data_IF_308172473750
#
_entry.id   IF_308172473750
#
_cell.length_a   1.000
_cell.length_b   1.000
_cell.length_c   1.000
_cell.angle_alpha   90.00
_cell.angle_beta   90.00
_cell.angle_gamma   90.00
#
_symmetry.space_group_name_H-M   'P 1'
#
loop_
_entity.id
_entity.type
_entity.pdbx_description
1 polymer ?
#
# COMPACT_ATOMS: atom_id res chain seq x y z
N UNK A 1 3.95 49.94 -8.09
CA UNK A 1 3.13 49.06 -7.73
C UNK A 1 3.84 48.25 -7.06
N UNK A 2 3.25 47.61 -6.01
CA UNK A 2 3.64 46.90 -4.75
C UNK A 2 3.44 45.31 -5.48
N UNK A 3 4.44 44.64 -5.09
CA UNK A 3 4.73 42.94 -5.72
C UNK A 3 4.59 42.67 -4.15
N UNK A 4 3.66 41.90 -3.59
CA UNK A 4 2.89 41.53 -2.11
C UNK A 4 4.36 40.47 -2.29
N UNK A 5 5.11 40.17 -1.84
CA UNK A 5 5.81 39.06 -1.01
C UNK A 5 5.06 38.20 -0.14
N UNK A 6 4.89 36.73 -1.15
CA UNK A 6 4.49 35.48 -0.07
C UNK A 6 4.99 35.79 0.99
N UNK A 7 4.43 35.27 1.96
CA UNK A 7 4.35 35.10 3.53
C UNK A 7 5.28 33.52 3.55
N UNK A 8 6.66 34.16 3.86
CA UNK A 8 7.52 32.53 4.67
C UNK A 8 6.60 32.02 5.55
N UNK A 9 5.68 31.43 6.10
CA UNK A 9 6.03 30.94 7.16
C UNK A 9 7.07 30.28 7.54
N UNK A 10 7.62 30.79 8.66
CA UNK A 10 9.07 30.11 9.31
C UNK A 10 8.23 29.61 10.62
N UNK A 11 7.58 28.51 10.22
CA UNK A 11 6.97 27.67 11.53
C UNK A 11 8.50 26.81 11.74
N UNK A 12 8.73 26.54 13.06
CA UNK A 12 9.80 25.65 13.15
C UNK A 12 9.19 24.03 13.14
N UNK A 13 7.99 23.53 12.95
CA UNK A 13 6.88 22.51 12.78
C UNK A 13 7.08 22.45 11.63
N UNK A 14 7.45 23.21 10.53
CA UNK A 14 7.27 22.79 9.01
C UNK A 14 8.19 22.23 8.31
N UNK A 15 9.79 21.99 9.63
CA UNK A 15 11.11 21.32 9.01
C UNK A 15 10.22 19.44 9.31
N UNK A 16 11.29 19.06 7.85
CA UNK A 16 10.99 17.72 7.38
C UNK A 16 11.44 16.98 8.26
N UNK A 17 11.19 16.65 9.16
CA UNK A 17 11.69 14.91 10.20
C UNK A 17 11.56 14.10 9.32
N UNK A 18 12.64 13.56 8.24
CA UNK A 18 12.38 12.24 7.30
C UNK A 18 13.38 11.39 8.49
N UNK A 19 13.55 11.60 9.25
CA UNK A 19 13.74 10.38 10.74
C UNK A 19 12.71 9.68 11.52
N UNK A 20 11.44 10.64 11.08
CA UNK A 20 10.33 10.24 12.26
C UNK A 20 9.08 9.47 11.28
N UNK A 21 9.96 8.09 10.73
CA UNK A 21 8.81 6.77 10.09
C UNK A 21 7.98 6.72 11.00
N UNK A 22 7.70 7.30 12.48
CA UNK A 22 6.35 6.74 13.18
C UNK A 22 4.98 7.30 13.01
N UNK A 23 4.03 6.43 12.62
CA UNK A 23 2.59 6.94 12.96
C UNK A 23 1.98 7.06 13.98
N UNK A 24 0.99 5.85 14.60
CA UNK A 24 0.11 5.75 15.45
C UNK A 24 0.90 5.48 16.72
N UNK A 25 1.07 6.10 17.93
CA UNK A 25 1.63 5.98 19.02
C UNK A 25 2.57 5.35 19.06
N UNK A 26 3.73 5.89 17.97
CA UNK A 26 4.88 5.62 17.72
C UNK A 26 5.08 3.59 16.52
N UNK A 27 4.22 3.90 16.50
CA UNK A 27 4.01 2.35 15.71
C UNK A 27 4.35 2.53 14.25
N UNK A 28 5.35 1.85 13.57
CA UNK A 28 5.86 1.74 12.26
C UNK A 28 5.31 2.40 11.36
N UNK A 29 4.77 3.28 10.54
CA UNK A 29 4.35 3.59 9.54
C UNK A 29 4.49 2.68 8.21
N UNK A 30 3.19 2.16 7.58
CA UNK A 30 3.85 1.20 6.72
C UNK A 30 2.32 1.76 4.95
N UNK A 31 2.31 1.41 4.04
CA UNK A 31 1.85 1.05 3.19
C UNK A 31 1.45 -0.36 2.59
N UNK A 32 0.30 -0.09 1.91
CA UNK A 32 -0.36 -1.54 1.31
C UNK A 32 -1.05 -0.97 -0.23
N UNK A 33 -0.71 -2.19 -0.98
CA UNK A 33 -1.63 -2.02 -2.30
C UNK A 33 -2.50 -2.83 -2.25
N UNK A 34 -3.76 -2.54 -2.70
CA UNK A 34 -4.63 -3.59 -3.30
C UNK A 34 -4.74 -3.38 -4.63
N UNK A 35 -4.22 -4.19 -5.40
CA UNK A 35 -4.10 -4.23 -7.37
C UNK A 35 -5.32 -5.18 -7.56
N UNK A 36 -6.02 -4.40 -8.60
CA UNK A 36 -7.25 -4.72 -8.61
C UNK A 36 -6.96 -4.81 -9.94
N UNK A 37 -7.79 -5.71 -10.43
CA UNK A 37 -8.12 -5.96 -12.09
C UNK A 37 -9.61 -6.30 -12.55
N UNK A 38 -9.82 -5.79 -13.32
CA UNK A 38 -11.52 -6.46 -13.50
C UNK A 38 -11.27 -7.46 -14.41
N UNK A 39 -12.33 -8.60 -14.70
CA UNK A 39 -12.42 -9.59 -15.47
C UNK A 39 -13.74 -9.75 -15.69
N UNK A 40 -14.16 -10.31 -16.61
CA UNK A 40 -15.25 -11.03 -16.57
C UNK A 40 -16.60 -11.70 -15.59
N UNK A 41 -15.49 -12.43 -14.99
CA UNK A 41 -16.09 -13.23 -13.81
C UNK A 41 -15.84 -11.89 -12.63
N UNK A 42 -16.27 -10.83 -12.68
CA UNK A 42 -16.01 -9.59 -11.40
C UNK A 42 -13.93 -9.53 -11.78
N UNK A 43 -14.47 -8.83 -10.12
CA UNK A 43 -12.58 -8.10 -9.90
C UNK A 43 -11.93 -9.62 -9.67
N UNK A 44 -10.63 -9.41 -9.66
CA UNK A 44 -9.20 -10.13 -9.26
C UNK A 44 -8.41 -8.65 -8.61
N UNK A 45 -8.07 -9.56 -7.49
CA UNK A 45 -6.97 -8.92 -6.57
C UNK A 45 -5.85 -9.84 -6.69
N UNK A 46 -3.99 -8.86 -6.49
CA UNK A 46 -3.37 -9.54 -6.56
C UNK A 46 -2.92 -10.07 -5.10
N UNK A 47 -2.38 -11.31 -4.97
CA UNK A 47 -2.37 -11.65 -3.55
C UNK A 47 -1.19 -12.75 -3.39
N UNK A 48 -0.51 -12.52 -2.43
CA UNK A 48 0.67 -13.37 -2.14
C UNK A 48 1.00 -14.47 -0.84
N UNK A 49 1.60 -15.02 -0.79
CA UNK A 49 1.60 -16.01 0.23
C UNK A 49 2.79 -15.43 1.11
N UNK A 50 3.29 -15.36 2.01
CA UNK A 50 4.18 -14.66 2.54
C UNK A 50 5.58 -15.98 2.72
N UNK A 51 6.58 -15.73 2.65
CA UNK A 51 7.50 -16.73 2.96
C UNK A 51 7.65 -17.07 4.29
N UNK A 52 8.05 -18.92 4.71
CA UNK A 52 7.84 -18.88 6.27
C UNK A 52 9.07 -18.39 6.88
N UNK A 53 10.19 -18.11 6.17
CA UNK A 53 11.52 -17.11 7.01
C UNK A 53 11.29 -15.75 7.20
N UNK A 54 10.25 -15.49 7.02
CA UNK A 54 9.66 -13.89 7.36
C UNK A 54 9.65 -13.41 8.66
N UNK A 55 10.49 -12.30 9.29
CA UNK A 55 10.10 -12.35 10.51
C UNK A 55 8.50 -11.50 10.98
N UNK A 56 7.99 -10.98 10.23
CA UNK A 56 6.12 -11.08 10.77
C UNK A 56 5.25 -11.75 9.44
N UNK A 57 4.47 -12.14 10.26
CA UNK A 57 2.91 -12.91 9.35
C UNK A 57 3.39 -14.08 8.46
N UNK A 58 4.64 -15.00 8.75
CA UNK A 58 5.11 -15.72 7.92
C UNK A 58 3.48 -16.64 7.68
N UNK A 59 3.69 -17.22 6.08
CA UNK A 59 2.37 -17.71 5.66
C UNK A 59 1.32 -17.72 5.66
N UNK A 60 1.10 -15.60 6.06
CA UNK A 60 0.13 -15.39 5.35
C UNK A 60 0.06 -14.80 4.21
N UNK A 61 -1.50 -14.79 3.85
CA UNK A 61 -2.06 -14.34 2.49
C UNK A 61 -1.72 -12.67 2.50
N UNK A 62 -1.01 -11.83 1.81
CA UNK A 62 -1.38 -10.56 1.92
C UNK A 62 -0.94 -9.61 0.81
N UNK A 63 -1.78 -8.79 0.61
CA UNK A 63 -1.15 -7.80 -0.37
C UNK A 63 -0.01 -7.30 -0.26
N UNK A 64 0.89 -6.62 -1.61
CA UNK A 64 2.06 -6.06 -1.54
C UNK A 64 2.33 -4.90 -0.54
N UNK A 65 3.06 -4.68 0.43
CA UNK A 65 3.25 -3.66 1.14
C UNK A 65 4.59 -3.89 2.03
N UNK A 66 4.77 -2.40 2.67
CA UNK A 66 5.85 -2.77 3.92
C UNK A 66 6.31 -1.55 4.22
N UNK A 67 6.83 -1.05 5.10
CA UNK A 67 6.98 -0.30 5.80
C UNK A 67 7.45 1.48 4.97
N UNK A 68 7.26 2.52 5.82
CA UNK A 68 7.93 3.81 4.95
C UNK A 68 9.73 3.76 5.36
N UNK A 69 10.14 4.02 4.48
CA UNK A 69 11.66 4.57 4.50
C UNK A 69 11.92 5.88 4.60
N UNK A 70 13.04 6.29 5.02
CA UNK A 70 13.33 7.57 5.01
C UNK A 70 13.56 8.14 3.83
N UNK A 71 13.88 7.77 2.61
CA UNK A 71 13.93 8.04 1.94
C UNK A 71 12.51 7.75 0.75
N UNK A 72 11.47 7.71 1.48
CA UNK A 72 10.14 7.68 0.81
C UNK A 72 9.92 9.40 1.23
N UNK A 73 10.31 9.60 2.07
CA UNK A 73 10.06 11.34 2.49
C UNK A 73 10.80 12.27 1.55
N UNK A 74 9.54 13.45 1.12
CA UNK A 74 10.01 14.59 0.36
C UNK A 74 11.92 14.76 0.76
N UNK A 75 12.79 15.48 -0.31
CA UNK A 75 14.09 16.73 0.17
C UNK A 75 13.48 17.38 1.34
N UNK A 76 14.80 18.11 2.01
CA UNK A 76 14.18 19.17 2.56
C UNK A 76 13.84 20.19 1.98
N UNK A 77 14.38 20.78 0.58
CA UNK A 77 13.83 22.12 -0.02
C UNK A 77 12.83 21.79 -0.59
N UNK A 78 11.91 20.84 -0.83
CA UNK A 78 10.55 20.51 -1.31
C UNK A 78 9.37 21.33 -1.74
N UNK A 79 9.61 21.97 -2.79
CA UNK A 79 7.87 22.65 -3.26
C UNK A 79 7.13 21.50 -3.64
N UNK A 80 5.92 21.56 -3.48
CA UNK A 80 4.81 20.67 -3.61
C UNK A 80 4.80 20.84 -4.99
N UNK A 81 5.40 19.39 -5.57
CA UNK A 81 4.95 19.02 -6.94
C UNK A 81 6.47 18.35 -7.86
N UNK A 82 7.36 18.59 -6.91
CA UNK A 82 8.87 17.60 -7.42
C UNK A 82 8.63 16.34 -7.51
N UNK A 83 8.59 15.33 -8.90
CA UNK A 83 8.47 13.54 -8.70
C UNK A 83 7.09 13.87 -8.62
N UNK A 84 5.95 14.46 -8.55
CA UNK A 84 4.33 14.19 -8.06
C UNK A 84 3.43 14.50 -8.50
N UNK A 85 2.26 13.85 -9.54
CA UNK A 85 0.58 14.63 -10.29
C UNK A 85 -0.07 14.23 -9.79
N UNK A 86 -0.89 14.77 -9.47
CA UNK A 86 -2.48 14.27 -9.07
C UNK A 86 -2.53 15.68 -8.24
N UNK A 87 -3.58 14.69 -7.23
CA UNK A 87 -4.03 16.13 -6.24
C UNK A 87 -2.82 15.88 -5.21
N UNK A 88 -2.89 17.15 -5.07
CA UNK A 88 -1.95 18.01 -3.94
C UNK A 88 -2.00 17.14 -2.88
N UNK A 89 -0.10 17.51 -1.98
CA UNK A 89 -0.13 16.17 -0.85
C UNK A 89 -0.60 16.77 0.32
N UNK A 90 -0.85 17.94 0.12
CA UNK A 90 -2.13 18.30 0.87
C UNK A 90 -3.51 17.81 1.17
N UNK A 91 -4.39 18.24 0.39
CA UNK A 91 -5.55 16.98 -0.29
C UNK A 91 -5.16 15.93 0.41
N UNK A 92 -4.52 14.92 0.01
CA UNK A 92 -3.96 13.35 -0.09
C UNK A 92 -4.10 13.36 1.75
N UNK A 93 -2.78 14.32 2.41
CA UNK A 93 -2.94 14.83 3.80
C UNK A 93 -4.22 14.65 4.64
N UNK A 94 -5.05 15.48 4.21
CA UNK A 94 -6.27 15.72 4.70
C UNK A 94 -7.10 14.59 4.64
N UNK A 95 -7.09 13.56 3.56
CA UNK A 95 -8.21 12.25 3.65
C UNK A 95 -7.43 11.09 4.14
N UNK A 96 -6.16 11.11 4.85
CA UNK A 96 -4.95 10.79 5.18
C UNK A 96 -5.21 10.76 6.82
N UNK A 97 -5.79 11.81 7.42
CA UNK A 97 -5.37 12.31 8.77
C UNK A 97 -3.79 12.07 9.00
N UNK A 98 -3.14 12.57 8.60
CA UNK A 98 -1.63 13.08 8.71
C UNK A 98 -0.42 14.04 7.79
N UNK A 99 0.29 14.49 8.40
CA UNK A 99 1.11 15.70 7.70
C UNK A 99 1.05 15.36 6.10
N UNK A 100 1.44 16.43 5.56
CA UNK A 100 2.30 16.41 4.16
C UNK A 100 3.08 15.55 3.75
N UNK A 101 4.16 15.48 4.70
CA UNK A 101 5.37 14.69 4.53
C UNK A 101 4.83 13.21 4.71
N UNK A 102 4.12 12.76 5.50
CA UNK A 102 3.98 11.85 5.70
C UNK A 102 2.94 11.04 4.56
N UNK A 103 1.99 11.77 3.97
CA UNK A 103 1.38 11.49 3.02
C UNK A 103 2.12 11.53 1.54
N UNK A 104 3.31 12.00 1.68
CA UNK A 104 4.08 11.70 0.39
C UNK A 104 4.73 10.86 0.64
N UNK A 105 5.16 10.47 1.72
CA UNK A 105 6.27 9.19 1.55
C UNK A 105 5.42 7.76 1.81
N UNK A 106 4.26 7.95 2.33
CA UNK A 106 3.11 6.76 2.75
C UNK A 106 2.72 6.07 0.98
N UNK A 107 2.34 7.15 -0.32
CA UNK A 107 2.32 7.05 -1.44
C UNK A 107 3.55 6.68 -2.01
N UNK A 108 4.76 6.93 -2.03
CA UNK A 108 6.01 6.65 -2.34
C UNK A 108 6.05 5.04 -2.06
N UNK A 109 6.20 5.39 -0.61
CA UNK A 109 6.38 3.27 -0.18
C UNK A 109 5.17 2.68 -0.69
N UNK A 110 4.06 3.00 -0.89
CA UNK A 110 3.07 2.17 -1.94
C UNK A 110 3.62 1.90 -3.21
N UNK A 111 4.14 2.73 -3.98
CA UNK A 111 5.02 2.41 -5.31
C UNK A 111 5.85 1.54 -5.41
N UNK A 112 6.63 2.28 -4.39
CA UNK A 112 8.00 1.41 -4.11
C UNK A 112 7.71 0.11 -3.99
N UNK A 113 7.50 -0.32 -2.73
CA UNK A 113 6.84 -1.82 -2.28
C UNK A 113 6.07 -2.59 -3.16
N UNK A 114 5.25 -2.26 -4.19
CA UNK A 114 4.26 -2.56 -5.01
C UNK A 114 5.42 -3.06 -6.44
N UNK A 115 6.43 -2.40 -6.74
CA UNK A 115 7.36 -2.43 -7.61
C UNK A 115 8.20 -3.67 -7.34
N UNK A 116 9.09 -3.25 -5.98
CA UNK A 116 9.67 -4.36 -5.34
C UNK A 116 9.67 -5.35 -5.23
N UNK A 117 8.18 -5.95 -5.17
CA UNK A 117 7.60 -7.22 -5.05
C UNK A 117 6.32 -7.86 -5.82
N UNK A 118 6.83 -7.01 -6.58
CA UNK A 118 5.61 -7.35 -7.91
C UNK A 118 5.96 -6.90 -9.56
N UNK A 119 7.33 -6.13 -9.63
CA UNK A 119 7.77 -5.95 -11.05
C UNK A 119 6.57 -4.61 -11.59
N UNK A 120 5.41 -4.63 -10.94
CA UNK A 120 4.82 -3.84 -11.34
C UNK A 120 4.93 -1.95 -10.61
N UNK A 121 4.58 -1.29 -11.70
CA UNK A 121 5.50 0.38 -11.02
C UNK A 121 4.06 1.18 -11.96
N UNK A 122 3.69 2.00 -10.72
CA UNK A 122 2.41 3.14 -10.80
C UNK A 122 3.15 4.03 -10.85
N UNK A 123 3.17 4.45 -12.06
CA UNK A 123 4.24 5.72 -12.34
C UNK A 123 3.96 6.39 -13.26
N UNK A 124 4.11 7.65 -13.44
CA UNK A 124 3.10 8.52 -15.12
C UNK A 124 4.69 9.50 -15.92
N UNK A 125 4.84 9.20 -16.90
CA UNK A 125 5.91 10.55 -17.63
C UNK A 125 5.29 12.15 -16.62
N UNK A 126 5.94 13.06 -17.16
CA UNK A 126 5.62 14.73 -16.87
C UNK A 126 4.18 14.68 -17.50
N UNK A 127 3.80 14.66 -18.72
CA UNK A 127 2.25 14.84 -19.04
C UNK A 127 1.31 14.24 -18.18
N UNK A 128 1.93 13.24 -17.27
CA UNK A 128 0.83 12.67 -16.87
C UNK A 128 0.11 10.85 -17.32
N UNK A 129 0.99 10.58 -18.30
CA UNK A 129 0.36 9.36 -19.17
C UNK A 129 1.04 7.83 -18.19
N UNK A 130 0.05 7.34 -17.56
CA UNK A 130 0.60 5.87 -17.14
C UNK A 130 1.48 5.12 -17.82
N UNK A 131 2.59 4.73 -17.14
CA UNK A 131 3.55 3.75 -18.15
C UNK A 131 3.25 2.81 -18.33
N UNK A 132 3.26 2.14 -19.53
CA UNK A 132 2.72 0.57 -20.16
C UNK A 132 3.28 -0.54 -19.97
N UNK A 133 4.92 -0.03 -19.76
CA UNK A 133 5.79 -1.16 -19.93
C UNK A 133 7.12 -0.67 -18.80
N UNK A 134 7.01 -1.84 -17.63
CA UNK A 134 7.88 -1.77 -16.33
C UNK A 134 9.27 -2.37 -16.57
N UNK A 135 9.27 -3.31 -17.34
CA UNK A 135 10.36 -4.21 -17.97
C UNK A 135 11.54 -3.55 -18.10
N UNK A 136 11.72 -2.24 -18.89
CA UNK A 136 12.81 -1.32 -18.70
C UNK A 136 13.73 -0.83 -17.79
N UNK A 137 12.95 -1.11 -16.26
CA UNK A 137 13.06 -0.66 -14.76
C UNK A 137 13.50 -2.18 -14.18
N UNK A 138 13.54 -3.01 -14.90
CA UNK A 138 14.18 -4.63 -13.70
C UNK A 138 15.58 -4.10 -13.02
N UNK A 139 16.50 -3.71 -13.65
CA UNK A 139 17.59 -3.82 -12.85
C UNK A 139 17.50 -2.80 -12.20
N UNK A 140 16.64 -1.55 -12.15
CA UNK A 140 16.51 -0.64 -11.13
C UNK A 140 15.72 -1.37 -9.57
N UNK A 141 14.73 -2.06 -9.87
CA UNK A 141 14.05 -2.79 -9.28
C UNK A 141 14.95 -3.54 -8.43
N UNK A 142 15.94 -4.31 -8.96
CA UNK A 142 17.24 -5.03 -8.12
C UNK A 142 17.45 -4.55 -7.36
N UNK A 143 18.15 -3.06 -7.78
CA UNK A 143 18.76 -2.07 -6.77
C UNK A 143 18.06 -1.56 -5.62
N UNK A 144 16.66 -1.44 -5.78
CA UNK A 144 15.47 -0.64 -5.52
C UNK A 144 15.49 -1.60 -3.46
N UNK A 145 15.38 -3.42 -4.24
CA UNK A 145 15.73 -4.41 -3.37
C UNK A 145 16.46 -4.46 -2.31
N UNK A 146 17.71 -4.01 -3.41
CA UNK A 146 18.83 -4.31 -2.43
C UNK A 146 19.68 -3.10 -1.45
N UNK A 147 18.53 -2.08 -1.62
CA UNK A 147 19.12 -0.90 -0.82
C UNK A 147 19.99 0.10 -1.72
N UNK A 148 20.31 0.02 -2.94
CA UNK A 148 21.56 0.68 -3.59
C UNK A 148 21.18 1.76 -4.12
N UNK A 149 19.66 2.00 -4.19
CA UNK A 149 19.03 3.35 -4.88
C UNK A 149 17.75 3.36 -3.70
N UNK A 150 17.44 4.81 -4.20
CA UNK A 150 15.59 5.15 -3.64
C UNK A 150 15.21 5.11 -4.85
N UNK A 151 13.63 4.90 -4.77
CA UNK A 151 12.85 5.36 -5.88
C UNK A 151 12.58 6.79 -6.08
N UNK A 152 12.66 7.92 -5.26
CA UNK A 152 12.80 8.93 -5.72
C UNK A 152 14.05 8.96 -6.46
N UNK A 153 15.48 8.36 -6.25
CA UNK A 153 16.50 8.30 -6.93
C UNK A 153 16.34 7.61 -8.65
N UNK A 154 15.61 7.04 -8.49
CA UNK A 154 14.85 5.99 -9.82
C UNK A 154 14.10 7.08 -11.09
N UNK A 155 13.20 7.33 -9.88
CA UNK A 155 12.40 8.45 -10.37
C UNK A 155 12.79 9.81 -10.77
N UNK A 156 13.67 10.61 -10.43
CA UNK A 156 14.32 11.49 -10.88
C UNK A 156 15.26 10.86 -12.79
N UNK A 157 16.02 10.05 -12.51
CA UNK A 157 16.62 9.13 -13.54
C UNK A 157 16.07 9.10 -14.84
N UNK A 158 14.35 9.03 -14.88
CA UNK A 158 13.76 8.31 -15.61
C UNK A 158 12.36 9.00 -15.94
N UNK A 159 12.87 10.46 -15.40
CA UNK A 159 11.75 11.69 -15.93
C UNK A 159 10.38 10.93 -15.60
N UNK A 160 10.17 10.31 -14.81
CA UNK A 160 8.90 9.70 -13.89
C UNK A 160 8.02 10.27 -12.91
N UNK A 161 7.21 10.35 -12.28
CA UNK A 161 6.17 10.79 -10.84
C UNK A 161 5.59 9.80 -10.47
N UNK A 162 5.43 9.85 -8.70
CA UNK A 162 4.60 9.22 -8.61
C UNK A 162 3.03 9.67 -8.65
N UNK A 163 2.08 9.85 -9.28
CA UNK A 163 0.17 9.86 -9.17
C UNK A 163 -0.47 9.81 -8.50
N UNK A 164 -0.95 10.91 -7.75
CA UNK A 164 -2.03 10.58 -6.43
C UNK A 164 -3.06 9.83 -6.96
N UNK A 165 -3.72 10.55 -8.21
CA UNK A 165 -4.97 9.61 -8.44
C UNK A 165 -4.51 8.18 -8.56
N UNK A 166 -3.60 7.53 -8.61
CA UNK A 166 -3.75 6.20 -8.58
C UNK A 166 -3.76 5.39 -7.78
N UNK A 167 -3.56 5.89 -6.44
CA UNK A 167 -3.77 5.44 -5.02
C UNK A 167 -5.14 5.96 -4.71
N UNK A 168 -5.69 5.08 -4.54
CA UNK A 168 -7.18 5.45 -3.61
C UNK A 168 -7.55 5.21 -2.24
N UNK A 169 -6.90 5.93 -1.31
CA UNK A 169 -7.64 5.48 0.12
C UNK A 169 -8.44 4.57 0.61
N UNK A 170 -8.07 3.92 1.02
CA UNK A 170 -9.29 2.23 1.33
C UNK A 170 -9.28 2.04 2.67
N UNK A 171 -8.19 2.33 3.10
CA UNK A 171 -8.23 1.75 5.26
C UNK A 171 -7.07 2.01 6.01
N UNK A 172 -7.49 2.14 6.93
CA UNK A 172 -6.05 2.06 7.88
C UNK A 172 -6.12 1.39 9.47
N UNK A 173 -5.03 0.84 9.77
CA UNK A 173 -5.10 -0.35 10.36
C UNK A 173 -3.86 -0.59 11.44
N UNK A 174 -3.84 0.09 12.63
CA UNK A 174 -2.83 0.32 13.33
C UNK A 174 -2.92 -1.43 14.45
N UNK A 175 -1.74 -2.22 13.86
CA UNK A 175 -1.99 -3.57 14.30
C UNK A 175 -0.47 -4.22 14.73
N UNK A 176 -0.34 -5.37 15.81
CA UNK A 176 0.77 -5.55 16.42
C UNK A 176 1.05 -7.38 15.74
N UNK A 177 2.24 -7.52 14.97
CA UNK A 177 2.15 -8.59 14.53
C UNK A 177 2.62 -9.54 16.07
N UNK A 178 2.53 -11.07 15.82
CA UNK A 178 2.97 -11.83 16.73
C UNK A 178 4.25 -11.89 17.52
N UNK A 179 5.28 -11.14 17.21
CA UNK A 179 6.62 -10.41 17.68
C UNK A 179 6.80 -9.05 18.31
N UNK A 180 5.21 -8.63 18.91
CA UNK A 180 5.32 -7.62 19.47
C UNK A 180 5.51 -6.63 18.77
N UNK A 181 5.98 -6.10 17.52
CA UNK A 181 6.36 -5.10 16.36
C UNK A 181 4.61 -4.54 15.83
N UNK A 182 4.69 -2.98 16.14
CA UNK A 182 3.34 -2.56 16.20
C UNK A 182 3.72 -1.59 14.52
N UNK A 183 2.62 -1.78 13.54
CA UNK A 183 2.14 -0.75 12.45
C UNK A 183 1.05 -0.29 12.07
N UNK A 184 1.39 0.89 11.44
CA UNK A 184 -0.01 2.37 11.29
C UNK A 184 -0.11 1.52 9.79
N UNK A 185 -1.13 0.70 9.34
CA UNK A 185 -0.60 0.64 7.84
C UNK A 185 -1.71 1.35 7.36
N UNK A 186 -1.71 2.17 6.07
CA UNK A 186 -2.30 2.35 5.03
C UNK A 186 -2.69 1.54 3.96
N UNK A 187 -3.71 1.25 3.47
CA UNK A 187 -4.16 0.65 2.40
C UNK A 187 -4.59 1.24 1.43
N UNK A 188 -4.62 1.33 0.02
CA UNK A 188 -4.87 2.03 -1.22
C UNK A 188 -5.05 1.17 -2.21
N UNK A 189 -6.56 1.22 -2.68
CA UNK A 189 -6.81 0.86 -3.96
C UNK A 189 -6.15 1.45 -4.88
N UNK A 190 -5.57 0.26 -6.31
CA UNK A 190 -4.72 0.63 -7.31
C UNK A 190 -5.61 -0.29 -8.48
N UNK A 191 -5.86 0.08 -9.62
CA UNK A 191 -6.20 -0.12 -10.96
C UNK A 191 -4.69 -0.81 -11.08
N UNK A 192 -4.51 -2.00 -11.95
CA UNK A 192 -3.52 -2.99 -12.80
C UNK A 192 -2.81 -2.00 -13.44
N UNK A 193 -1.98 -1.30 -13.99
CA UNK A 193 -1.96 -1.19 -15.44
C UNK A 193 -1.72 -1.96 -16.72
N UNK A 194 -2.84 -1.22 -17.45
CA UNK A 194 -2.54 -2.11 -19.03
C UNK A 194 -1.26 -2.26 -19.41
N UNK A 195 -0.92 -3.40 -19.98
CA UNK A 195 0.79 -3.73 -20.57
C UNK A 195 1.80 -4.14 -19.62
N UNK A 196 1.32 -3.91 -18.03
CA UNK A 196 2.14 -4.59 -16.75
C UNK A 196 1.19 -6.08 -16.05
N UNK A 197 2.44 -6.87 -16.24
CA UNK A 197 1.73 -8.11 -15.29
C UNK A 197 2.17 -8.38 -14.44
N UNK A 198 1.81 -8.22 -13.09
CA UNK A 198 3.14 -8.63 -11.71
C UNK A 198 3.01 -9.90 -11.95
N UNK A 199 4.78 -9.79 -11.53
CA UNK A 199 5.55 -11.47 -10.84
C UNK A 199 5.31 -11.96 -9.55
N UNK A 200 6.10 -12.94 -9.42
CA UNK A 200 6.42 -12.83 -7.97
C UNK A 200 8.01 -13.92 -7.96
N UNK A 201 7.94 -12.52 -8.91
CA UNK A 201 10.04 -12.85 -8.58
C UNK A 201 10.52 -12.47 -7.29
N UNK A 202 10.33 -12.78 -6.06
CA UNK A 202 10.14 -11.82 -4.87
C UNK A 202 11.18 -12.78 -3.94
N UNK A 203 12.35 -12.25 -3.04
CA UNK A 203 12.21 -13.38 -1.83
C UNK A 203 11.42 -13.67 -0.66
N UNK A 204 10.50 -12.51 -0.70
CA UNK A 204 9.53 -12.20 0.09
C UNK A 204 7.65 -13.40 0.04
N UNK A 205 7.74 -13.69 -1.03
CA UNK A 205 6.66 -14.80 -1.27
C UNK A 205 7.17 -16.05 -2.05
N UNK A 206 6.43 -17.04 -1.09
CA UNK A 206 5.98 -18.56 -2.02
C UNK A 206 5.49 -18.56 -2.69
N UNK A 207 4.57 -18.15 -3.48
CA UNK A 207 3.62 -18.16 -3.97
C UNK A 207 2.56 -16.49 -4.32
N UNK A 208 2.72 -16.10 -5.50
CA UNK A 208 1.88 -15.02 -5.28
C UNK A 208 1.03 -15.03 -6.96
N UNK A 209 -0.31 -14.64 -6.97
CA UNK A 209 -1.25 -14.65 -8.18
C UNK A 209 -2.58 -13.78 -7.87
N UNK A 210 -3.41 -13.67 -8.94
CA UNK A 210 -4.46 -12.81 -9.06
C UNK A 210 -5.71 -13.83 -8.89
N UNK A 211 -6.58 -13.84 -7.56
CA UNK A 211 -7.82 -13.99 -7.23
C UNK A 211 -8.86 -12.99 -6.88
N UNK A 212 -10.05 -13.73 -6.94
CA UNK A 212 -10.83 -13.41 -6.60
C UNK A 212 -11.55 -13.04 -4.98
N UNK A 213 -11.71 -11.99 -4.72
CA UNK A 213 -12.46 -11.84 -3.18
C UNK A 213 -12.69 -12.80 -2.75
N UNK A 214 -14.27 -13.43 -3.56
CA UNK A 214 -14.88 -14.65 -2.76
C UNK A 214 -14.05 -15.77 -3.05
N UNK A 215 -13.52 -16.40 -3.70
CA UNK A 215 -12.39 -17.58 -3.72
C UNK A 215 -11.48 -17.83 -2.71
N UNK A 216 -10.71 -16.32 -2.06
CA UNK A 216 -10.09 -16.19 -0.87
C UNK A 216 -10.76 -16.93 0.03
N UNK A 217 -11.67 -15.74 0.29
CA UNK A 217 -12.89 -15.76 1.28
C UNK A 217 -13.40 -17.40 1.74
N UNK A 218 -14.03 -18.18 0.55
CA UNK A 218 -13.98 -19.65 0.80
C UNK A 218 -12.82 -20.38 1.31
N UNK A 219 -11.61 -20.18 0.36
CA UNK A 219 -10.52 -20.51 0.80
C UNK A 219 -10.11 -20.92 2.18
N UNK A 220 -10.42 -18.93 3.00
CA UNK A 220 -9.90 -18.93 4.24
C UNK A 220 -11.13 -19.71 5.33
N UNK A 221 -12.60 -19.50 4.64
CA UNK A 221 -13.68 -20.96 5.53
C UNK A 221 -13.13 -22.40 5.41
N UNK A 222 -12.64 -22.83 4.31
CA UNK A 222 -12.15 -24.63 4.08
C UNK A 222 -11.12 -24.33 4.80
N UNK A 223 -10.35 -23.77 5.80
CA UNK A 223 -8.97 -23.29 6.59
C UNK A 223 -7.47 -23.94 5.42
N UNK A 224 -7.78 -23.30 4.37
CA UNK A 224 -6.41 -23.43 2.97
C UNK A 224 -5.82 -22.09 2.87
N UNK A 225 -6.27 -21.05 3.22
CA UNK A 225 -5.68 -19.52 3.62
C UNK A 225 -5.63 -19.08 4.76
N UNK A 226 -4.71 -18.27 5.42
CA UNK A 226 -4.29 -17.28 6.28
C UNK A 226 -4.26 -16.12 6.33
N UNK A 227 -5.25 -15.34 6.99
CA UNK A 227 -5.12 -13.80 7.06
C UNK A 227 -4.85 -13.22 8.19
N UNK A 228 -4.82 -12.01 8.13
CA UNK A 228 -4.07 -11.38 9.42
C UNK A 228 -5.96 -10.45 9.22
N UNK A 229 -5.85 -10.24 10.32
CA UNK A 229 -7.42 -9.18 10.27
C UNK A 229 -7.98 -8.52 9.50
N UNK A 230 -6.72 -7.39 9.16
CA UNK A 230 -6.70 -6.37 7.88
C UNK A 230 -7.23 -6.66 6.84
N UNK A 231 -6.18 -7.69 6.46
CA UNK A 231 -6.44 -8.40 5.14
C UNK A 231 -7.74 -8.80 4.96
N UNK A 232 -8.14 -9.84 5.59
CA UNK A 232 -9.44 -10.38 5.74
C UNK A 232 -10.28 -9.40 6.17
N UNK A 233 -10.59 -8.57 6.73
CA UNK A 233 -11.82 -7.58 6.51
C UNK A 233 -11.51 -6.63 5.01
N UNK A 234 -10.74 -6.15 4.71
CA UNK A 234 -10.54 -5.44 3.30
C UNK A 234 -11.20 -6.29 2.38
N UNK A 235 -10.51 -7.82 2.41
CA UNK A 235 -11.49 -9.14 0.97
C UNK A 235 -12.59 -8.88 1.37
N UNK A 236 -13.27 -9.20 2.83
CA UNK A 236 -14.71 -9.02 2.90
C UNK A 236 -15.47 -8.02 2.83
N UNK A 237 -14.88 -6.57 2.45
CA UNK A 237 -15.46 -5.88 1.87
C UNK A 237 -15.89 -5.89 0.21
N UNK A 238 -14.34 -6.16 -0.71
CA UNK A 238 -14.17 -6.48 -2.06
C UNK A 238 -15.41 -7.62 -2.19
N UNK A 239 -15.54 -8.23 -1.55
CA UNK A 239 -16.51 -9.25 -2.32
C UNK A 239 -17.56 -9.10 -2.63
N UNK A 240 -18.41 -7.65 -2.44
CA UNK A 240 -19.26 -7.10 -2.87
C UNK A 240 -18.79 -6.52 -4.23
N UNK A 241 -17.95 -6.43 -4.46
CA UNK A 241 -17.76 -5.25 -5.68
C UNK A 241 -17.40 -6.59 -6.88
N UNK A 242 -18.09 -6.23 -7.93
CA UNK A 242 -17.88 -6.78 -9.40
C UNK A 242 -16.98 -5.86 -10.61
N UNK A 243 -16.84 -4.79 -10.40
CA UNK A 243 -15.35 -4.04 -11.00
C UNK A 243 -15.07 -3.40 -10.47
N UNK A 244 -13.57 -2.56 -10.34
CA UNK A 244 -12.97 -1.94 -9.81
C UNK A 244 -13.51 -0.51 -8.93
N UNK A 245 -14.08 0.07 -9.98
CA UNK A 245 -15.20 1.66 -10.03
C UNK A 245 -16.19 0.73 -8.92
N UNK A 246 -16.70 0.13 -8.49
CA UNK A 246 -17.16 -0.49 -7.19
C UNK A 246 -16.60 -0.17 -5.66
N UNK A 247 -15.09 -0.90 -6.24
CA UNK A 247 -14.49 -0.65 -5.14
C UNK A 247 -14.16 0.73 -4.87
N UNK A 248 -13.77 1.70 -6.07
CA UNK A 248 -13.69 2.83 -5.97
C UNK A 248 -15.02 3.73 -5.22
N UNK A 249 -16.25 3.13 -5.61
CA UNK A 249 -17.44 3.66 -4.64
C UNK A 249 -17.35 3.80 -3.05
N UNK A 250 -17.00 2.58 -2.89
CA UNK A 250 -16.48 2.11 -1.57
C UNK A 250 -15.29 2.90 -1.07
N UNK A 251 -14.25 3.21 -1.25
CA UNK A 251 -13.04 3.58 -0.75
C UNK A 251 -13.54 5.32 -0.89
N UNK A 252 -14.06 5.94 -1.72
CA UNK A 252 -14.77 7.16 -1.63
C UNK A 252 -15.44 7.78 -0.45
N UNK A 253 -16.09 6.35 0.61
CA UNK A 253 -16.69 6.83 1.83
C UNK A 253 -16.09 6.28 2.82
N UNK A 254 -14.49 5.53 3.11
CA UNK A 254 -14.21 4.75 3.41
C UNK A 254 -13.81 5.95 4.89
N UNK A 255 -13.39 5.17 5.66
CA UNK A 255 -12.68 5.78 7.34
C UNK A 255 -11.37 5.80 7.16
N UNK A 256 -11.11 6.56 7.34
CA UNK A 256 -9.61 6.62 7.57
C UNK A 256 -9.11 6.82 8.95
N UNK A 257 -10.51 6.69 9.95
CA UNK A 257 -9.92 6.12 11.27
C UNK A 257 -9.18 4.91 11.82
N UNK A 258 -8.02 4.88 12.56
CA UNK A 258 -7.49 3.73 12.47
C UNK A 258 -8.23 2.63 13.50
N UNK A 259 -8.49 1.71 12.59
CA UNK A 259 -8.37 0.24 13.27
C UNK A 259 -7.76 -0.33 14.23
N UNK A 260 -7.85 -0.09 15.95
CA UNK A 260 -6.87 -0.79 16.67
C UNK A 260 -6.54 -1.71 16.74
N UNK A 261 -5.62 -2.65 16.98
CA UNK A 261 -5.19 -4.21 17.15
C UNK A 261 -6.45 -5.07 16.58
N UNK A 262 -7.24 -5.79 17.71
CA UNK A 262 -8.12 -6.99 17.22
C UNK A 262 -9.14 -6.31 17.93
N UNK A 263 -10.26 -6.21 16.59
CA UNK A 263 -11.55 -5.58 17.05
C UNK A 263 -12.52 -6.63 16.79
N UNK A 264 -12.30 -7.59 17.99
CA UNK A 264 -13.26 -8.68 18.18
C UNK A 264 -14.62 -8.24 18.45
N UNK A 265 -14.98 -7.29 19.22
CA UNK A 265 -16.14 -6.92 19.48
C UNK A 265 -16.83 -6.10 18.37
N UNK A 266 -16.38 -5.75 17.04
CA UNK A 266 -16.93 -4.92 16.29
C UNK A 266 -17.81 -5.97 15.07
N UNK A 267 -18.93 -6.04 15.05
CA UNK A 267 -19.97 -6.80 14.24
C UNK A 267 -19.51 -7.28 12.99
N UNK A 268 -18.40 -6.47 12.24
CA UNK A 268 -17.75 -6.55 11.19
C UNK A 268 -17.15 -7.22 11.11
N UNK A 269 -16.26 -7.99 11.75
CA UNK A 269 -15.26 -8.89 12.19
C UNK A 269 -15.30 -10.26 12.76
N UNK A 270 -16.71 -9.93 13.28
CA UNK A 270 -17.30 -11.16 14.44
C UNK A 270 -17.34 -12.77 13.79
N UNK A 271 -17.15 -12.94 12.44
CA UNK A 271 -16.95 -14.28 11.74
C UNK A 271 -15.62 -14.63 11.84
N UNK A 272 -14.27 -13.84 11.61
CA UNK A 272 -12.72 -13.56 11.64
C UNK A 272 -12.61 -14.46 13.12
N UNK A 273 -13.32 -13.63 13.83
CA UNK A 273 -12.58 -13.49 15.79
C UNK A 273 -13.60 -14.52 15.96
N UNK A 274 -14.62 -15.50 15.83
CA UNK A 274 -15.37 -16.50 16.12
C UNK A 274 -15.57 -17.66 15.74
N UNK A 275 -15.15 -17.36 14.28
CA UNK A 275 -14.60 -18.87 13.45
C UNK A 275 -13.46 -19.77 13.79
N UNK A 276 -13.65 -20.59 13.87
CA UNK A 276 -12.57 -21.24 13.27
C UNK A 276 -12.27 -22.63 12.83
N UNK A 277 -12.35 -22.23 11.32
CA UNK A 277 -11.85 -22.84 10.53
C UNK A 277 -10.74 -23.70 10.36
N UNK A 278 -11.13 -25.59 10.21
CA UNK A 278 -9.94 -26.84 10.71
C UNK A 278 -9.26 -26.10 9.43
N UNK A 279 -7.21 -25.90 10.25
CA UNK A 279 -5.99 -25.51 9.02
C UNK A 279 -5.79 -27.10 8.51
N UNK A 280 -6.07 -27.05 7.04
CA UNK A 280 -5.37 -27.77 6.60
C UNK A 280 -4.52 -27.64 5.88
N UNK A 281 -3.61 -26.69 5.90
CA UNK A 281 -2.49 -26.12 5.46
C UNK A 281 -1.30 -26.27 6.37
N UNK A 282 -1.49 -26.79 7.58
CA UNK A 282 -0.44 -27.05 8.99
C UNK A 282 0.08 -25.81 9.54
N UNK A 283 0.55 -26.36 11.12
CA UNK A 283 1.10 -24.91 11.52
C UNK A 283 2.23 -24.49 10.83
N UNK A 284 2.75 -23.14 11.02
CA UNK A 284 4.16 -23.00 10.64
C UNK A 284 4.76 -24.06 11.47
N UNK A 285 5.96 -24.16 10.58
CA UNK A 285 7.19 -24.87 11.80
C UNK A 285 8.03 -23.72 12.52
#
# INVERSE_FOLDING_TARGET
MYRKTGAFSVDATDAVDATETSGFNGSRLSATVILIRDTPDGIKVWMQERVMSMKNYPGMTVFPGGGVDSRDFPPRAWNDGDLWIGKSAVSVARRLGVTKYKAHALLFAAVRELFEETGTLLAVDDEGTLLGDARPFHDQRLKLVSHEISLTDMLQANELNVCSDLLIPFARWVGCSHRGNWFDTFSFLAKAPIGQEPDAETGEADDANWFSPKLLMEGWRAGLVRFVPSTWGQLQQLCSCDTFEDAVKLARNADMRPIIGDPADDPRYHEFFHQHPTDRIGTPK
#
